data_IF_154665734129
#
_entry.id   IF_154665734129
#
_cell.length_a   1.000
_cell.length_b   1.000
_cell.length_c   1.000
_cell.angle_alpha   90.00
_cell.angle_beta   90.00
_cell.angle_gamma   90.00
#
_symmetry.space_group_name_H-M   'P 1'
#
loop_
_entity.id
_entity.type
_entity.pdbx_description
1 polymer ?
#
# COMPACT_ATOMS: atom_id res chain seq x y z
N UNK A 1 -6.38 -20.71 4.19
CA UNK A 1 -4.87 -21.21 3.79
C UNK A 1 -4.45 -19.43 4.20
N UNK A 2 -2.97 -18.81 5.00
CA UNK A 2 -2.48 -17.80 5.49
C UNK A 2 -0.71 -17.79 4.73
N UNK A 3 -0.73 -17.13 3.80
CA UNK A 3 0.31 -17.26 3.39
C UNK A 3 1.34 -15.88 4.11
N UNK A 4 2.41 -16.18 4.81
CA UNK A 4 3.39 -14.95 5.18
C UNK A 4 4.40 -14.79 4.24
N UNK A 5 4.40 -13.87 2.84
CA UNK A 5 5.89 -14.06 2.35
C UNK A 5 6.44 -12.98 3.00
N UNK A 6 7.94 -12.99 2.44
CA UNK A 6 9.24 -12.19 3.36
C UNK A 6 9.88 -12.02 1.96
N UNK A 7 10.72 -11.01 1.84
CA UNK A 7 11.39 -10.52 0.53
C UNK A 7 11.14 -9.83 -0.49
N UNK A 8 9.84 -9.83 -0.19
CA UNK A 8 9.10 -8.72 -1.62
C UNK A 8 9.44 -7.34 -2.11
N UNK A 9 9.34 -7.46 -3.46
CA UNK A 9 10.17 -6.28 -3.50
C UNK A 9 11.35 -6.62 -4.06
N UNK A 10 11.89 -4.93 -4.32
CA UNK A 10 13.50 -4.97 -5.16
C UNK A 10 14.58 -4.79 -3.26
N UNK A 11 14.27 -4.17 -2.51
CA UNK A 11 14.98 -3.89 -1.45
C UNK A 11 15.56 -5.06 -0.58
N UNK A 12 16.17 -5.91 -1.11
CA UNK A 12 16.89 -7.62 -0.14
C UNK A 12 18.02 -6.96 -0.48
N UNK A 13 18.59 -6.21 -0.08
CA UNK A 13 20.21 -5.95 -0.09
C UNK A 13 21.17 -6.95 -0.34
N UNK A 14 21.41 -7.62 0.26
CA UNK A 14 23.01 -8.82 0.24
C UNK A 14 22.24 -9.87 -0.40
N UNK A 15 20.85 -10.04 -0.39
CA UNK A 15 20.42 -11.41 -0.92
C UNK A 15 20.40 -11.40 -1.94
N UNK A 16 20.22 -10.17 -2.82
CA UNK A 16 20.39 -10.07 -4.31
C UNK A 16 19.28 -10.75 -5.29
N UNK A 17 19.08 -10.74 -6.52
CA UNK A 17 18.30 -10.53 -7.43
C UNK A 17 17.56 -12.44 -7.12
N UNK A 18 18.37 -13.18 -6.74
CA UNK A 18 17.69 -14.79 -6.53
C UNK A 18 16.31 -14.73 -5.73
N UNK A 19 16.42 -13.68 -4.54
CA UNK A 19 15.29 -13.36 -3.73
C UNK A 19 14.52 -12.24 -3.84
N UNK A 20 14.33 -11.13 -4.75
CA UNK A 20 13.93 -10.23 -5.61
C UNK A 20 12.29 -11.27 -5.45
N UNK A 21 11.34 -10.36 -5.59
CA UNK A 21 9.88 -10.71 -5.89
C UNK A 21 9.32 -9.31 -6.23
N UNK A 22 9.01 -8.94 -7.85
CA UNK A 22 8.32 -7.71 -8.02
C UNK A 22 6.97 -8.30 -8.78
N UNK A 23 6.82 -9.30 -8.87
CA UNK A 23 5.32 -10.13 -9.58
C UNK A 23 4.09 -10.41 -8.44
N UNK A 24 4.87 -10.84 -6.92
CA UNK A 24 3.75 -11.02 -6.21
C UNK A 24 2.61 -11.19 -6.32
N UNK A 25 2.29 -9.67 -5.80
CA UNK A 25 1.36 -8.58 -6.33
C UNK A 25 0.13 -8.92 -7.11
N UNK A 26 0.68 -9.08 -8.29
CA UNK A 26 0.10 -10.01 -9.72
C UNK A 26 -0.79 -10.73 -9.36
N UNK A 27 0.56 -11.94 -8.79
CA UNK A 27 -0.31 -13.38 -9.05
C UNK A 27 -1.17 -13.42 -8.02
N UNK A 28 -1.11 -13.17 -6.78
CA UNK A 28 -1.92 -13.02 -5.78
C UNK A 28 -3.44 -12.66 -5.87
N UNK A 29 -3.33 -11.21 -6.67
CA UNK A 29 -4.45 -10.43 -6.86
C UNK A 29 -5.31 -11.22 -8.07
N UNK A 30 -4.80 -12.07 -8.92
CA UNK A 30 -5.81 -12.70 -9.67
C UNK A 30 -6.48 -13.99 -9.32
N UNK A 31 -6.16 -14.51 -8.08
CA UNK A 31 -6.15 -15.30 -7.03
C UNK A 31 -8.01 -15.70 -6.84
N UNK A 32 -9.04 -15.94 -6.95
CA UNK A 32 -10.44 -15.70 -6.54
C UNK A 32 -10.65 -16.06 -4.56
N UNK A 33 -11.19 -15.06 -4.20
CA UNK A 33 -11.30 -14.84 -2.87
C UNK A 33 -9.86 -14.35 -2.10
N UNK A 34 -8.57 -14.26 -2.57
CA UNK A 34 -7.68 -14.29 -2.07
C UNK A 34 -7.36 -12.67 -1.39
N UNK A 35 -7.36 -12.19 -0.09
CA UNK A 35 -6.94 -10.72 0.30
C UNK A 35 -5.26 -11.07 0.48
N UNK A 36 -5.18 -9.61 -0.38
CA UNK A 36 -3.52 -8.86 -0.78
C UNK A 36 -3.47 -8.33 0.30
N UNK A 37 -2.57 -8.12 1.00
CA UNK A 37 -2.00 -6.97 2.24
C UNK A 37 -0.51 -7.12 2.38
N UNK A 38 -0.04 -5.56 2.60
CA UNK A 38 1.45 -5.56 3.03
C UNK A 38 1.51 -4.36 3.76
N UNK A 39 2.12 -4.68 5.20
CA UNK A 39 2.02 -3.59 6.27
C UNK A 39 3.16 -2.56 5.72
N UNK A 40 3.32 -1.63 6.51
CA UNK A 40 4.02 -0.81 6.17
C UNK A 40 5.09 -0.68 7.53
N UNK A 41 4.85 -0.89 8.72
CA UNK A 41 5.41 -0.91 9.90
C UNK A 41 5.06 -2.32 10.70
N UNK A 42 5.98 -2.19 11.95
CA UNK A 42 5.81 -3.25 12.86
C UNK A 42 4.43 -3.46 13.63
N UNK A 43 4.24 -2.16 13.60
CA UNK A 43 2.50 -2.00 14.53
C UNK A 43 1.39 -2.26 13.61
N UNK A 44 1.49 -1.88 12.17
CA UNK A 44 0.56 -2.25 10.96
C UNK A 44 0.73 -3.93 11.16
N UNK A 45 1.48 -4.36 11.17
CA UNK A 45 2.34 -5.96 10.98
C UNK A 45 1.51 -6.87 11.58
N UNK A 46 1.65 -6.21 13.10
CA UNK A 46 1.44 -6.94 14.08
C UNK A 46 -0.64 -7.27 13.96
N UNK A 47 -1.20 -6.02 13.86
CA UNK A 47 -2.13 -5.26 13.52
C UNK A 47 -3.09 -6.37 12.44
N UNK A 48 -2.42 -6.24 11.42
CA UNK A 48 -2.57 -7.44 9.90
C UNK A 48 -2.67 -8.50 10.37
N UNK A 49 -1.51 -8.98 10.83
CA UNK A 49 -1.05 -10.80 11.28
C UNK A 49 -2.36 -11.44 11.62
N UNK A 50 -3.40 -10.42 12.70
CA UNK A 50 -4.24 -10.70 13.76
C UNK A 50 -5.72 -10.80 12.87
N UNK A 51 -5.41 -9.83 12.11
CA UNK A 51 -6.91 -9.58 11.32
C UNK A 51 -6.67 -11.04 10.13
N UNK A 52 -6.04 -11.15 9.72
CA UNK A 52 -5.83 -11.94 8.76
C UNK A 52 -6.19 -13.70 9.57
N UNK A 53 -5.72 -13.92 11.02
CA UNK A 53 -5.85 -14.78 11.36
C UNK A 53 -7.98 -15.12 11.71
N UNK A 54 -8.45 -14.22 12.27
CA UNK A 54 -9.59 -13.81 12.18
C UNK A 54 -10.58 -14.17 10.79
N UNK A 55 -10.09 -13.49 10.06
CA UNK A 55 -10.51 -13.96 8.30
C UNK A 55 -11.04 -15.15 8.03
N UNK A 56 -12.06 -15.56 7.99
CA UNK A 56 -12.47 -16.50 6.91
C UNK A 56 -11.90 -16.61 5.44
N UNK A 57 -10.96 -17.30 5.40
CA UNK A 57 -10.98 -17.17 3.24
C UNK A 57 -8.90 -17.22 3.47
N UNK A 58 -8.45 -17.76 1.64
CA UNK A 58 -7.00 -17.27 1.76
C UNK A 58 -6.52 -15.88 2.18
N UNK A 59 -5.47 -15.50 2.92
CA UNK A 59 -5.04 -14.30 3.05
C UNK A 59 -3.42 -14.36 2.57
N UNK A 60 -2.99 -13.63 1.83
CA UNK A 60 -1.63 -13.16 1.12
C UNK A 60 -0.52 -11.94 1.89
N UNK A 61 -0.29 -12.20 2.62
CA UNK A 61 0.66 -11.21 3.55
C UNK A 61 2.16 -10.97 3.05
N UNK A 62 2.27 -9.79 2.43
CA UNK A 62 4.10 -9.84 2.19
C UNK A 62 4.40 -8.56 2.95
N UNK A 63 5.93 -9.41 3.17
CA UNK A 63 6.61 -8.64 4.37
C UNK A 63 7.73 -8.15 3.38
N UNK A 64 8.22 -7.32 4.07
CA UNK A 64 9.62 -6.60 3.40
C UNK A 64 11.05 -7.26 3.88
N UNK A 65 12.14 -7.13 3.30
CA UNK A 65 13.32 -7.82 4.02
C UNK A 65 13.99 -6.71 4.91
N UNK A 66 13.88 -5.43 4.78
CA UNK A 66 14.77 -4.08 5.19
C UNK A 66 14.12 -3.70 6.39
N UNK A 67 14.61 -3.42 6.96
CA UNK A 67 13.81 -2.48 8.59
C UNK A 67 13.36 -1.76 7.83
N UNK A 68 12.15 -1.19 8.30
CA UNK A 68 11.64 0.22 8.31
C UNK A 68 11.79 1.14 9.55
N UNK A 69 11.28 2.29 9.31
CA UNK A 69 11.35 3.22 10.53
C UNK A 69 9.70 2.79 11.29
N UNK A 70 9.41 2.87 12.58
CA UNK A 70 7.75 2.57 13.50
C UNK A 70 7.92 3.44 13.61
N UNK A 71 6.41 4.31 12.60
CA UNK A 71 5.53 5.92 12.82
C UNK A 71 3.85 5.40 13.02
N UNK A 72 3.25 4.22 12.97
CA UNK A 72 2.21 3.92 13.79
C UNK A 72 2.45 4.20 15.76
N UNK A 73 1.42 4.65 16.10
CA UNK A 73 1.53 4.58 17.52
C UNK A 73 0.64 3.09 18.03
N UNK A 74 1.27 2.88 19.34
CA UNK A 74 0.67 1.17 18.97
C UNK A 74 -0.32 1.34 20.25
N UNK A 75 -0.67 2.37 20.72
CA UNK A 75 -1.77 2.51 21.59
C UNK A 75 -3.03 3.21 20.86
N UNK A 76 -3.97 2.32 20.69
CA UNK A 76 -5.48 2.76 19.99
C UNK A 76 -5.42 2.46 18.47
N UNK A 77 -4.00 1.81 17.94
CA UNK A 77 -3.78 1.56 16.38
C UNK A 77 -5.00 0.27 15.82
N UNK A 78 -6.03 0.43 15.07
CA UNK A 78 -6.67 -0.33 14.46
C UNK A 78 -6.66 -0.29 12.98
N UNK A 79 -6.34 -2.43 12.60
CA UNK A 79 -6.29 -2.57 11.51
C UNK A 79 -7.79 -3.01 10.89
N UNK A 80 -7.71 -2.59 9.75
CA UNK A 80 -9.08 -2.71 8.81
C UNK A 80 -8.75 -3.51 7.46
N UNK A 81 -8.94 -5.39 6.99
CA UNK A 81 -8.84 -5.58 5.82
C UNK A 81 -10.02 -4.80 5.04
N UNK A 82 -8.85 -3.97 3.96
CA UNK A 82 -10.18 -3.27 2.34
C UNK A 82 -10.43 -1.43 3.39
N UNK A 83 -9.39 -1.06 4.16
CA UNK A 83 -9.40 -0.02 4.47
C UNK A 83 -8.03 0.20 4.55
N UNK A 84 -7.65 2.02 3.85
CA UNK A 84 -6.65 2.48 3.74
C UNK A 84 -6.79 3.40 4.87
N UNK A 85 -5.26 4.42 5.27
CA UNK A 85 -5.22 5.34 6.35
C UNK A 85 -4.75 6.62 5.72
N UNK A 86 -5.36 7.56 5.97
CA UNK A 86 -4.47 9.09 5.59
C UNK A 86 -3.39 9.40 6.75
N UNK A 87 -2.46 9.48 6.22
CA UNK A 87 -0.71 9.65 7.09
C UNK A 87 -1.11 11.18 6.97
N UNK A 88 -1.20 11.70 6.18
CA UNK A 88 -0.88 13.20 5.68
C UNK A 88 -2.15 13.82 4.73
N UNK A 89 -2.89 15.08 5.43
CA UNK A 89 -3.54 15.51 4.78
C UNK A 89 -3.47 16.35 3.71
N UNK A 90 -3.92 16.62 2.16
CA UNK A 90 -3.52 17.34 1.24
C UNK A 90 -4.41 17.63 0.20
N UNK A 91 -4.52 18.27 -0.94
CA UNK A 91 -5.17 18.79 -1.52
C UNK A 91 -4.53 18.90 -3.29
N UNK A 92 -3.07 18.64 -3.28
CA UNK A 92 -2.51 18.99 -4.86
C UNK A 92 -2.19 17.91 -5.56
N UNK A 93 -2.21 16.73 -4.81
CA UNK A 93 -1.70 15.56 -5.46
C UNK A 93 -2.07 14.68 -4.12
N UNK A 94 -2.32 13.26 -4.59
CA UNK A 94 -2.71 12.42 -3.39
C UNK A 94 -1.33 11.34 -4.00
N UNK A 95 -0.36 10.61 -2.59
CA UNK A 95 0.40 9.75 -2.98
C UNK A 95 -0.48 8.65 -2.35
N UNK A 96 0.00 7.51 -3.10
CA UNK A 96 -0.94 6.44 -2.27
C UNK A 96 0.63 5.06 -1.89
N UNK A 97 0.94 4.98 -1.34
CA UNK A 97 1.73 3.92 -1.13
C UNK A 97 1.51 2.58 0.00
N UNK A 98 2.12 1.49 -0.34
CA UNK A 98 1.96 0.13 0.40
C UNK A 98 3.65 -0.43 0.78
N UNK A 99 3.06 -0.95 1.98
CA UNK A 99 4.44 -1.79 2.63
C UNK A 99 5.76 -0.75 2.61
N UNK A 100 6.98 -1.14 2.62
CA UNK A 100 7.89 0.18 2.91
C UNK A 100 7.90 1.44 2.25
N UNK A 101 7.31 1.81 1.40
CA UNK A 101 7.47 2.93 0.25
C UNK A 101 6.23 3.85 1.26
N UNK A 102 5.37 3.59 2.16
CA UNK A 102 4.63 4.74 2.73
C UNK A 102 5.25 5.23 3.72
N UNK A 103 6.28 5.18 4.45
CA UNK A 103 6.82 5.59 5.06
C UNK A 103 7.58 6.71 4.30
N UNK A 104 8.53 6.27 3.31
CA UNK A 104 9.49 7.15 2.07
C UNK A 104 8.40 8.37 1.63
N UNK A 105 6.94 7.72 0.92
CA UNK A 105 5.91 8.91 0.38
C UNK A 105 5.59 9.75 1.83
N UNK A 106 5.55 9.35 3.05
CA UNK A 106 5.13 9.95 4.24
C UNK A 106 6.73 11.34 4.44
N UNK A 107 7.23 10.96 4.48
CA UNK A 107 8.75 11.69 4.19
C UNK A 107 9.02 12.99 3.02
N UNK A 108 8.46 12.13 1.93
CA UNK A 108 7.78 12.99 0.47
C UNK A 108 7.03 14.24 0.53
N UNK A 109 5.95 13.32 1.32
CA UNK A 109 5.05 14.80 1.76
C UNK A 109 5.41 15.59 2.62
N UNK A 110 6.05 15.65 4.02
CA UNK A 110 7.21 16.65 4.68
C UNK A 110 7.96 17.51 3.62
N UNK A 111 8.68 17.26 2.70
CA UNK A 111 9.44 17.58 1.68
C UNK A 111 8.48 18.83 0.83
N UNK A 112 7.70 17.80 0.18
CA UNK A 112 6.63 18.55 -0.94
C UNK A 112 5.97 19.89 0.26
N UNK A 113 5.18 19.68 1.40
CA UNK A 113 4.88 20.83 1.87
C UNK A 113 5.86 22.06 2.46
N UNK A 114 6.92 21.66 2.74
CA UNK A 114 8.12 22.42 2.88
C UNK A 114 8.51 23.50 1.50
N UNK A 115 7.98 22.75 0.29
CA UNK A 115 8.09 23.17 -1.41
C UNK A 115 7.14 23.95 -0.88
N UNK A 116 6.23 24.01 -0.43
CA UNK A 116 4.74 24.64 -0.68
C UNK A 116 3.58 24.40 -1.24
N UNK A 117 3.68 22.80 -1.68
CA UNK A 117 3.00 21.43 -2.52
C UNK A 117 2.04 20.53 -1.51
N UNK A 118 0.75 20.98 -1.08
CA UNK A 118 0.25 19.78 -0.42
C UNK A 118 -0.67 18.67 -1.15
N UNK A 119 0.37 17.65 -0.19
CA UNK A 119 0.00 16.08 -0.86
C UNK A 119 -0.65 15.25 0.26
N UNK A 120 -1.40 14.80 -0.05
CA UNK A 120 -2.14 14.12 0.84
C UNK A 120 -1.14 12.44 0.59
N UNK A 121 -1.06 11.59 1.58
CA UNK A 121 0.16 10.61 1.59
C UNK A 121 -1.29 9.55 2.38
N UNK A 122 -1.65 8.44 1.64
CA UNK A 122 -2.27 7.72 1.92
C UNK A 122 -1.75 6.15 2.14
N UNK A 123 -1.67 5.16 3.19
CA UNK A 123 -0.66 3.99 3.11
C UNK A 123 -2.28 3.30 2.74
N UNK A 124 -1.82 2.46 1.68
CA UNK A 124 -2.23 1.23 1.30
C UNK A 124 -2.00 0.10 1.51
N UNK A 125 -2.30 -0.78 2.67
CA UNK A 125 -1.47 -1.69 2.91
C UNK A 125 -3.15 -2.86 2.36
N UNK A 126 -3.87 -2.69 2.23
CA UNK A 126 -4.84 -3.91 1.36
C UNK A 126 -4.83 -3.40 0.34
N UNK A 127 -4.25 -4.33 -1.07
CA UNK A 127 -4.43 -3.94 -2.33
C UNK A 127 -5.36 -5.32 -2.62
N UNK A 128 -6.27 -5.61 -2.15
CA UNK A 128 -7.44 -6.53 -2.69
C UNK A 128 -7.78 -7.13 -1.17
N UNK A 129 -8.95 -6.75 -0.86
CA UNK A 129 -9.91 -5.85 -1.65
C UNK A 129 -9.25 -4.37 -1.63
N UNK A 130 -9.35 -3.29 -2.42
CA UNK A 130 -8.63 -2.05 -2.27
C UNK A 130 -9.86 -1.54 -1.47
N UNK A 131 -9.95 -0.24 -0.62
CA UNK A 131 -10.29 0.87 -0.51
C UNK A 131 -10.91 1.52 -1.54
N UNK A 132 -11.77 1.55 -2.35
CA UNK A 132 -12.27 2.48 -3.76
C UNK A 132 -13.27 3.66 -2.81
N UNK A 133 -13.63 3.64 -1.84
CA UNK A 133 -14.25 4.82 -1.07
C UNK A 133 -13.00 6.18 -1.23
N UNK A 134 -11.83 5.82 0.05
CA UNK A 134 -11.10 6.47 -0.41
C UNK A 134 -9.90 6.92 -1.10
N UNK A 135 -9.74 5.86 -2.52
CA UNK A 135 -8.92 5.94 -3.93
C UNK A 135 -9.71 7.09 -4.42
N UNK A 136 -10.91 6.73 -4.73
CA UNK A 136 -12.46 7.56 -5.58
C UNK A 136 -12.39 9.68 -4.76
N UNK A 137 -12.40 9.19 -3.51
CA UNK A 137 -12.22 10.52 -2.75
C UNK A 137 -10.90 11.02 -2.82
N UNK A 138 -9.67 10.87 -3.00
CA UNK A 138 -8.71 11.35 -3.48
C UNK A 138 -8.14 11.57 -4.44
N UNK A 139 -8.99 10.78 -5.62
CA UNK A 139 -8.90 11.31 -7.13
C UNK A 139 -9.83 12.90 -7.27
N UNK A 140 -11.23 12.54 -6.68
CA UNK A 140 -12.05 13.47 -6.40
C UNK A 140 -11.29 15.39 -5.73
N UNK A 141 -10.67 15.18 -5.09
CA UNK A 141 -10.28 16.35 -4.35
C UNK A 141 -9.23 16.60 -4.72
N UNK A 142 -7.98 15.46 -5.16
CA UNK A 142 -6.83 16.33 -5.52
C UNK A 142 -6.55 15.93 -7.37
N UNK A 143 -7.37 14.90 -7.72
CA UNK A 143 -7.49 15.32 -9.70
C UNK A 143 -5.85 14.63 -10.19
N UNK A 144 -4.42 14.38 -9.36
CA UNK A 144 -3.99 13.98 -9.52
C UNK A 144 -3.15 12.49 -8.61
N UNK A 145 -2.88 11.49 -8.58
CA UNK A 145 -2.35 10.49 -8.14
C UNK A 145 -0.94 10.11 -8.26
N UNK A 146 -0.45 10.06 -7.37
CA UNK A 146 1.02 8.82 -7.69
C UNK A 146 1.05 7.89 -6.84
N UNK A 147 1.11 6.45 -7.13
CA UNK A 147 1.04 5.41 -6.51
C UNK A 147 2.67 4.66 -6.03
N UNK A 148 3.13 4.21 -5.28
CA UNK A 148 4.02 4.10 -4.76
C UNK A 148 4.48 2.45 -4.02
N UNK A 149 5.10 1.40 -4.69
CA UNK A 149 5.29 0.36 -4.65
C UNK A 149 6.35 -0.29 -4.92
N UNK A 150 7.04 -1.18 -3.97
CA UNK A 150 8.09 -1.86 -4.66
C UNK A 150 7.69 -3.55 -5.55
N UNK A 151 7.22 -3.24 -6.85
CA UNK A 151 6.58 -4.31 -7.59
C UNK A 151 6.95 -3.79 -9.07
N UNK A 152 6.19 -4.92 -10.08
CA UNK A 152 6.12 -4.84 -11.70
C UNK A 152 5.20 -3.13 -11.52
N UNK A 153 5.60 -2.61 -12.43
CA UNK A 153 4.06 -1.65 -13.07
C UNK A 153 2.66 -2.77 -13.38
N UNK A 154 2.72 -3.97 -13.57
CA UNK A 154 1.70 -4.94 -14.27
C UNK A 154 1.18 -5.55 -13.19
N UNK A 155 0.32 -5.32 -12.51
CA UNK A 155 -0.92 -6.03 -11.77
C UNK A 155 -1.25 -5.60 -10.08
N UNK A 156 0.14 -4.58 -9.88
CA UNK A 156 0.29 -3.96 -8.68
C UNK A 156 -0.70 -3.32 -8.12
N UNK A 157 -0.64 -2.32 -6.91
CA UNK A 157 -1.38 -1.74 -6.95
C UNK A 157 -2.00 -0.23 -7.45
N UNK A 158 -0.74 0.16 -8.08
CA UNK A 158 -0.74 1.23 -9.49
C UNK A 158 -1.66 0.65 -10.53
N UNK A 159 -2.11 -0.73 -11.03
CA UNK A 159 -2.95 -1.48 -11.80
C UNK A 159 -4.40 -1.31 -11.57
N UNK A 160 -3.85 -1.49 -10.03
CA UNK A 160 -5.46 -2.14 -9.23
C UNK A 160 -5.86 -0.30 -9.07
N UNK A 161 -5.44 0.52 -8.68
CA UNK A 161 -6.10 2.20 -8.21
C UNK A 161 -6.52 2.77 -9.98
N UNK A 162 -5.53 2.52 -11.13
CA UNK A 162 -5.51 2.50 -12.47
C UNK A 162 -7.25 1.91 -13.24
N UNK A 163 -7.30 0.74 -12.47
CA UNK A 163 -8.73 0.03 -13.38
C UNK A 163 -10.13 0.81 -12.55
N UNK A 164 -9.90 0.75 -11.13
CA UNK A 164 -10.61 1.68 -10.62
C UNK A 164 -11.16 2.68 -11.21
N UNK A 165 -10.02 3.69 -11.06
CA UNK A 165 -10.23 5.13 -11.67
C UNK A 165 -10.49 5.50 -12.93
N UNK A 166 -10.32 4.44 -13.97
CA UNK A 166 -10.72 4.31 -15.33
C UNK A 166 -12.26 4.12 -15.22
N UNK A 167 -12.67 3.54 -14.75
CA UNK A 167 -14.53 2.75 -14.74
C UNK A 167 -14.73 3.94 -14.18
N UNK A 168 -14.80 4.74 -13.04
CA UNK A 168 -15.61 5.32 -11.91
C UNK A 168 -14.85 7.01 -11.86
N UNK A 169 -14.28 7.53 -12.15
CA UNK A 169 -13.34 8.62 -11.87
C UNK A 169 -11.42 8.74 -12.99
N UNK A 170 -12.21 9.01 -14.29
CA UNK A 170 -11.03 9.08 -14.67
C UNK A 170 -10.16 10.43 -14.21
N UNK A 171 -9.03 9.72 -13.35
CA UNK A 171 -7.65 10.96 -13.00
C UNK A 171 -6.40 10.25 -13.66
N UNK A 172 -5.75 11.55 -13.67
CA UNK A 172 -4.35 11.14 -14.02
C UNK A 172 -3.50 10.57 -13.02
N UNK A 173 -3.02 9.47 -13.23
CA UNK A 173 -2.35 8.23 -12.10
C UNK A 173 -0.63 8.51 -12.53
N UNK A 174 0.30 7.92 -12.05
CA UNK A 174 1.80 7.89 -12.08
C UNK A 174 2.22 6.54 -11.24
#
# INVERSE_FOLDING_TARGET
VKIGATHGGISVGEDGASHQCCEDFALMRTIPGMVVMSPSDDVEARAMVKAAYEHEGPVYMRFGRSAVPVFHEEDGFTFQIGKGEVLMDGSDVAIIATGLLSYEALEAGKALKEAGISARIINMATIKPLDEELVLKAAQECGKIITCEEHSVIGGLGEAVCALLSEKCPTLVR
#
